data_IF_016910232127
#
_entry.id   IF_016910232127
#
_cell.length_a   1.000
_cell.length_b   1.000
_cell.length_c   1.000
_cell.angle_alpha   90.00
_cell.angle_beta   90.00
_cell.angle_gamma   90.00
#
_symmetry.space_group_name_H-M   'P 1'
#
loop_
_entity.id
_entity.type
_entity.pdbx_description
1 polymer ?
#
# COMPACT_ATOMS: atom_id res chain seq x y z
N UNK A 1 -42.37 -37.86 56.69
CA UNK A 1 -42.47 -38.68 55.36
C UNK A 1 -42.55 -37.47 54.26
N UNK A 2 -41.16 -37.09 53.83
CA UNK A 2 -41.60 -36.55 52.05
C UNK A 2 -40.99 -35.20 51.88
N UNK A 3 -40.69 -34.63 51.86
CA UNK A 3 -39.82 -34.46 50.34
C UNK A 3 -38.85 -32.86 50.82
N UNK A 4 -37.82 -33.17 50.45
CA UNK A 4 -36.97 -31.95 50.26
C UNK A 4 -37.08 -31.43 48.52
N UNK A 5 -37.02 -30.37 48.09
CA UNK A 5 -36.58 -29.91 47.12
C UNK A 5 -35.25 -29.26 46.93
N UNK A 6 -34.08 -29.94 46.17
CA UNK A 6 -33.74 -29.19 45.26
C UNK A 6 -33.56 -28.19 44.26
N UNK A 7 -33.12 -27.01 44.48
CA UNK A 7 -32.58 -25.88 43.30
C UNK A 7 -31.73 -25.97 42.65
N UNK A 8 -31.62 -26.97 41.56
CA UNK A 8 -30.65 -26.42 40.60
C UNK A 8 -30.24 -24.77 40.13
N UNK A 9 -29.24 -24.13 40.05
CA UNK A 9 -29.19 -23.30 39.22
C UNK A 9 -27.98 -23.64 38.51
N UNK A 10 -29.00 -23.44 37.22
CA UNK A 10 -28.28 -23.68 35.46
C UNK A 10 -27.40 -22.22 35.50
N UNK A 11 -25.88 -22.56 35.79
CA UNK A 11 -25.12 -21.11 35.56
C UNK A 11 -25.57 -21.25 33.44
N UNK A 12 -25.80 -20.21 33.31
CA UNK A 12 -25.90 -19.50 31.76
C UNK A 12 -24.68 -18.96 31.59
N UNK A 13 -23.77 -20.05 31.01
CA UNK A 13 -22.40 -19.36 30.26
C UNK A 13 -22.45 -18.53 29.22
N UNK A 14 -22.59 -17.13 29.09
CA UNK A 14 -22.38 -16.21 27.74
C UNK A 14 -21.06 -16.83 27.22
N UNK A 15 -21.34 -17.31 26.55
CA UNK A 15 -19.95 -17.45 25.47
C UNK A 15 -20.12 -15.90 24.48
N UNK A 16 -19.00 -15.36 24.79
CA UNK A 16 -18.92 -14.07 24.31
C UNK A 16 -18.35 -14.82 22.87
N UNK A 17 -18.70 -14.82 21.56
CA UNK A 17 -18.11 -14.95 20.78
C UNK A 17 -17.13 -13.97 20.10
N UNK A 18 -16.37 -13.75 20.07
CA UNK A 18 -15.31 -12.96 18.67
C UNK A 18 -16.43 -13.11 17.33
N UNK A 19 -17.30 -12.53 17.03
CA UNK A 19 -17.68 -12.29 15.97
C UNK A 19 -16.55 -11.68 15.23
N UNK A 20 -16.29 -11.50 13.75
CA UNK A 20 -15.49 -10.87 13.19
C UNK A 20 -16.10 -9.51 12.85
N UNK A 21 -15.91 -8.52 12.51
CA UNK A 21 -16.77 -7.33 12.54
C UNK A 21 -16.54 -7.10 11.12
N UNK A 22 -18.15 -6.98 10.88
CA UNK A 22 -18.41 -7.16 9.14
C UNK A 22 -18.06 -5.63 9.14
N UNK A 23 -17.34 -5.30 7.78
CA UNK A 23 -16.33 -4.34 7.40
C UNK A 23 -17.78 -3.09 7.50
N UNK A 24 -17.70 -1.99 7.43
CA UNK A 24 -18.47 -0.87 6.95
C UNK A 24 -18.57 -0.97 5.66
N UNK A 25 -18.72 -0.64 4.69
CA UNK A 25 -18.49 -0.18 3.45
C UNK A 25 -19.06 0.86 3.20
N UNK A 26 -20.76 1.76 3.75
CA UNK A 26 -21.42 2.51 3.45
C UNK A 26 -20.32 3.60 3.95
N UNK A 27 -19.55 3.73 5.19
CA UNK A 27 -18.91 5.04 5.60
C UNK A 27 -17.55 5.24 4.68
N UNK A 28 -17.37 4.19 3.32
CA UNK A 28 -16.61 4.76 2.06
C UNK A 28 -17.29 5.21 1.57
N UNK A 29 -18.21 6.11 1.18
CA UNK A 29 -19.17 6.60 0.65
C UNK A 29 -19.33 8.00 0.81
N UNK A 30 -18.81 8.25 2.18
CA UNK A 30 -19.07 9.31 2.93
C UNK A 30 -17.74 10.21 2.86
N UNK A 31 -18.16 11.80 2.70
CA UNK A 31 -17.11 12.40 2.30
C UNK A 31 -17.20 13.77 3.69
N UNK A 32 -17.61 13.07 4.78
CA UNK A 32 -17.44 13.89 6.46
C UNK A 32 -15.71 13.63 6.31
N UNK A 33 -15.58 14.74 6.61
CA UNK A 33 -14.11 14.87 7.27
C UNK A 33 -14.09 14.15 8.57
N UNK A 34 -13.19 13.14 8.51
CA UNK A 34 -12.70 12.49 9.94
C UNK A 34 -12.23 13.33 10.78
N UNK A 35 -12.70 13.13 12.29
CA UNK A 35 -12.04 13.87 13.74
C UNK A 35 -10.43 13.45 13.77
N UNK A 36 -9.61 13.54 12.44
CA UNK A 36 -8.12 13.68 12.89
C UNK A 36 -7.72 15.30 13.09
N UNK A 37 -6.61 15.09 13.78
CA UNK A 37 -6.18 16.60 13.99
C UNK A 37 -5.32 17.03 12.18
N UNK A 38 -5.65 18.32 12.38
CA UNK A 38 -5.48 18.79 10.98
C UNK A 38 -3.56 18.85 11.00
N UNK A 39 -3.37 17.88 9.77
CA UNK A 39 -2.14 18.34 9.19
C UNK A 39 -1.90 19.86 8.92
N UNK A 40 -0.57 20.27 10.07
CA UNK A 40 -0.55 21.36 9.97
C UNK A 40 -0.06 21.66 8.60
N UNK A 41 -0.08 23.01 7.56
CA UNK A 41 0.19 22.70 6.44
C UNK A 41 1.50 23.80 6.43
N UNK A 42 2.69 22.39 6.62
CA UNK A 42 4.09 22.42 6.03
C UNK A 42 3.50 22.50 4.52
N UNK A 43 4.15 23.20 3.87
CA UNK A 43 3.70 23.24 2.39
C UNK A 43 3.76 21.95 1.55
N UNK A 44 2.57 20.93 0.92
CA UNK A 44 2.59 19.48 1.09
C UNK A 44 3.57 19.19 0.25
N UNK A 45 4.45 18.43 0.06
CA UNK A 45 6.57 18.30 -0.83
C UNK A 45 6.01 16.81 -1.19
N UNK A 46 5.33 16.44 -2.45
CA UNK A 46 5.33 15.19 -2.91
C UNK A 46 6.71 14.33 -2.93
N UNK A 47 6.72 13.30 -2.29
CA UNK A 47 8.07 12.18 -2.47
C UNK A 47 8.53 12.35 -3.21
N UNK A 48 8.27 12.54 -4.68
CA UNK A 48 9.25 12.67 -5.98
C UNK A 48 9.90 14.17 -5.61
N UNK A 49 8.96 15.21 -5.30
CA UNK A 49 9.58 16.45 -5.71
C UNK A 49 10.68 16.87 -4.38
N UNK A 50 10.66 15.97 -3.15
CA UNK A 50 11.27 15.87 -2.09
C UNK A 50 12.62 15.34 -2.86
N UNK A 51 12.82 13.98 -3.08
CA UNK A 51 13.63 13.27 -3.46
C UNK A 51 14.52 13.71 -4.35
N UNK A 52 13.84 14.67 -5.25
CA UNK A 52 14.73 15.19 -6.57
C UNK A 52 15.72 16.66 -5.80
N UNK A 53 14.20 17.08 -5.20
CA UNK A 53 15.02 18.58 -4.26
C UNK A 53 16.14 18.48 -3.02
N UNK A 54 16.72 17.26 -2.71
CA UNK A 54 18.13 16.72 -2.14
C UNK A 54 18.73 15.56 -2.65
N UNK A 55 18.74 15.76 -4.15
CA UNK A 55 19.53 15.50 -5.37
C UNK A 55 19.18 13.93 -5.66
N UNK A 56 18.62 13.51 -5.17
CA UNK A 56 18.18 11.74 -5.77
C UNK A 56 17.51 11.78 -6.75
N UNK A 57 17.91 11.00 -7.92
CA UNK A 57 17.72 10.32 -9.09
C UNK A 57 16.94 9.58 -9.21
N UNK A 58 15.97 8.47 -9.18
CA UNK A 58 14.41 8.11 -9.31
C UNK A 58 14.63 7.57 -11.37
N UNK A 59 14.63 6.16 -11.36
CA UNK A 59 14.89 5.56 -12.83
C UNK A 59 14.05 4.47 -12.83
N UNK A 60 13.26 4.45 -13.50
CA UNK A 60 12.05 3.30 -14.05
C UNK A 60 13.18 1.92 -14.18
N UNK A 61 12.58 1.23 -13.41
CA UNK A 61 13.10 -0.16 -13.88
C UNK A 61 11.72 -1.19 -13.74
N UNK A 62 11.50 -2.37 -14.49
CA UNK A 62 10.55 -3.28 -14.56
C UNK A 62 11.53 -4.43 -13.76
N UNK A 63 10.52 -4.76 -12.63
CA UNK A 63 10.42 -5.80 -11.83
C UNK A 63 11.04 -6.94 -11.78
N UNK A 64 11.01 -7.60 -13.46
CA UNK A 64 11.47 -8.79 -13.59
C UNK A 64 13.18 -8.35 -14.02
N UNK A 65 12.71 -7.45 -14.51
CA UNK A 65 14.80 -6.71 -14.66
C UNK A 65 15.46 -7.09 -13.42
N UNK A 66 15.37 -6.65 -12.42
CA UNK A 66 15.75 -6.77 -11.06
C UNK A 66 17.21 -7.81 -10.86
N UNK A 67 18.11 -7.79 -10.43
CA UNK A 67 18.56 -9.11 -10.42
C UNK A 67 19.33 -8.80 -9.14
N UNK A 68 19.05 -7.93 -7.83
CA UNK A 68 19.45 -8.56 -6.64
C UNK A 68 18.18 -8.04 -5.91
N UNK A 69 17.16 -8.05 -6.51
CA UNK A 69 15.49 -7.60 -5.65
C UNK A 69 14.73 -8.56 -5.85
N UNK A 70 13.94 -9.15 -5.29
CA UNK A 70 12.79 -9.64 -5.92
C UNK A 70 11.49 -8.86 -5.50
N UNK A 71 10.45 -8.81 -6.22
CA UNK A 71 9.16 -7.71 -6.43
C UNK A 71 8.06 -8.62 -6.76
N UNK A 72 7.03 -8.77 -5.88
CA UNK A 72 5.99 -9.78 -6.60
C UNK A 72 4.82 -9.41 -6.12
N UNK A 73 3.87 -9.64 -7.19
CA UNK A 73 2.24 -8.74 -6.55
C UNK A 73 1.53 -9.97 -7.70
N UNK A 74 0.88 -10.67 -6.47
CA UNK A 74 0.12 -11.98 -7.07
C UNK A 74 -1.06 -11.88 -7.97
N UNK A 75 -1.25 -12.17 -9.01
CA UNK A 75 -2.51 -11.84 -10.15
C UNK A 75 -3.82 -13.06 -9.74
N UNK A 76 -4.95 -12.05 -9.22
CA UNK A 76 -6.61 -13.01 -9.01
C UNK A 76 -7.15 -13.34 -9.93
N UNK A 77 -7.96 -14.72 -9.65
CA UNK A 77 -8.19 -15.15 -10.85
C UNK A 77 -9.23 -14.05 -11.87
N UNK A 78 -9.20 -14.08 -12.90
CA UNK A 78 -9.67 -12.81 -14.04
C UNK A 78 -9.24 -11.66 -14.11
N UNK A 79 -8.21 -11.60 -13.50
CA UNK A 79 -7.32 -9.87 -13.20
C UNK A 79 -6.74 -10.36 -14.82
N UNK A 80 -6.32 -9.60 -15.63
CA UNK A 80 -5.37 -9.75 -16.73
C UNK A 80 -4.24 -8.32 -16.95
N UNK A 81 -3.65 -8.30 -17.76
CA UNK A 81 -2.13 -7.24 -17.59
C UNK A 81 -3.09 -5.84 -18.14
N UNK A 82 -2.81 -5.11 -17.81
CA UNK A 82 -3.38 -3.53 -18.16
C UNK A 82 -2.07 -2.88 -18.67
N UNK A 83 -1.83 -2.71 -20.16
CA UNK A 83 -1.02 -2.17 -21.30
C UNK A 83 -1.65 -1.05 -21.66
N UNK A 84 -0.99 0.67 -21.47
CA UNK A 84 -1.02 1.56 -21.84
C UNK A 84 0.02 2.05 -22.48
N UNK A 85 0.32 2.91 -23.40
CA UNK A 85 1.65 3.65 -24.20
C UNK A 85 1.71 4.61 -23.14
N UNK A 86 0.81 5.63 -22.25
CA UNK A 86 1.12 6.63 -21.54
C UNK A 86 1.50 6.05 -20.19
N UNK A 87 1.86 5.03 -19.49
CA UNK A 87 2.61 4.28 -18.52
C UNK A 87 3.96 4.85 -18.90
N UNK A 88 4.67 4.65 -17.79
CA UNK A 88 6.46 5.10 -17.49
C UNK A 88 6.55 3.54 -17.42
N UNK A 89 7.81 3.83 -18.52
CA UNK A 89 8.31 2.32 -18.84
C UNK A 89 8.54 1.48 -17.59
N UNK A 90 8.28 0.23 -17.63
CA UNK A 90 8.80 -0.41 -16.20
C UNK A 90 7.64 -0.61 -15.47
N UNK A 91 6.45 0.17 -15.51
CA UNK A 91 5.04 0.21 -14.91
C UNK A 91 4.20 -1.09 -15.22
N UNK A 92 3.98 -2.32 -13.96
CA UNK A 92 3.25 -3.28 -14.07
C UNK A 92 2.06 -2.53 -13.86
N UNK A 93 0.63 -2.73 -14.60
CA UNK A 93 -0.95 -2.77 -13.74
C UNK A 93 -1.28 -4.00 -14.59
N UNK A 94 -2.24 -4.47 -13.41
CA UNK A 94 -3.01 -5.57 -13.81
C UNK A 94 -4.63 -4.85 -13.50
N UNK A 95 -5.91 -5.46 -13.88
CA UNK A 95 -6.97 -4.95 -13.87
C UNK A 95 -7.84 -6.42 -13.88
N UNK A 96 -8.72 -5.93 -13.09
CA UNK A 96 -10.20 -6.61 -13.49
C UNK A 96 -11.08 -6.67 -14.30
N UNK A 97 -11.03 -7.36 -15.61
CA UNK A 97 -11.76 -7.10 -16.67
C UNK A 97 -11.25 -5.60 -17.71
N UNK A 98 -11.39 -4.53 -18.09
CA UNK A 98 -11.27 -3.45 -18.93
C UNK A 98 -10.96 -2.04 -18.00
N UNK A 99 -11.27 -2.16 -16.50
CA UNK A 99 -11.30 -0.86 -15.91
C UNK A 99 -10.94 -1.20 -14.21
N UNK A 100 -11.37 -0.38 -13.28
CA UNK A 100 -11.26 -0.71 -11.98
C UNK A 100 -12.07 -2.26 -11.86
N UNK A 101 -11.47 -2.21 -10.24
CA UNK A 101 -10.41 -2.50 -10.29
C UNK A 101 -8.81 -2.80 -10.68
N UNK A 102 -7.39 -2.01 -10.16
CA UNK A 102 -6.63 -2.03 -10.98
C UNK A 102 -5.67 -2.18 -9.66
N UNK A 103 -4.27 -2.96 -9.89
CA UNK A 103 -3.28 -2.61 -9.12
C UNK A 103 -2.01 -2.49 -9.88
N UNK A 104 -1.50 -0.94 -9.58
CA UNK A 104 -0.48 -0.78 -10.12
C UNK A 104 0.96 -0.89 -9.59
N UNK A 105 1.93 -1.54 -9.91
CA UNK A 105 3.01 -1.86 -9.48
C UNK A 105 4.48 -1.08 -10.06
N UNK A 106 5.10 0.12 -9.35
CA UNK A 106 6.29 0.77 -9.89
C UNK A 106 6.99 0.40 -9.20
N UNK A 107 8.54 0.62 -9.86
CA UNK A 107 10.07 0.24 -8.89
C UNK A 107 10.53 1.45 -9.53
N UNK A 108 11.46 1.94 -8.52
CA UNK A 108 12.85 2.77 -9.09
C UNK A 108 14.05 2.47 -8.43
N UNK A 109 15.29 2.62 -9.49
CA UNK A 109 16.40 2.64 -8.83
C UNK A 109 16.20 4.11 -8.26
N UNK A 110 17.13 4.39 -7.13
CA UNK A 110 17.35 5.48 -6.32
C UNK A 110 19.16 5.88 -6.48
N UNK A 111 19.61 6.45 -6.81
CA UNK A 111 20.78 7.26 -7.19
C UNK A 111 20.66 8.58 -6.34
N UNK A 112 21.61 8.23 -5.15
CA UNK A 112 21.96 9.56 -4.28
C UNK A 112 22.05 9.16 -2.78
N UNK A 113 22.12 10.44 -2.02
CA UNK A 113 22.66 9.65 -0.62
C UNK A 113 21.57 10.48 -0.32
N UNK A 114 20.68 9.94 0.94
CA UNK A 114 19.39 10.72 1.58
C UNK A 114 18.64 9.62 2.71
N UNK A 115 18.00 10.69 3.36
CA UNK A 115 17.16 10.23 4.70
C UNK A 115 16.15 9.76 4.24
N UNK A 116 15.85 8.35 4.32
CA UNK A 116 14.91 7.42 4.53
C UNK A 116 13.68 7.91 5.54
N UNK A 117 14.20 7.96 6.04
CA UNK A 117 13.01 8.30 7.44
C UNK A 117 12.25 9.98 7.48
N UNK A 118 13.37 10.63 6.84
CA UNK A 118 12.76 12.18 6.28
C UNK A 118 12.06 11.72 4.98
N UNK A 119 12.25 11.06 4.17
CA UNK A 119 11.63 10.94 2.70
C UNK A 119 10.12 10.21 3.13
N UNK A 120 10.13 9.24 3.85
CA UNK A 120 8.91 8.75 4.80
C UNK A 120 7.58 9.82 4.65
N UNK A 121 8.57 11.18 5.49
CA UNK A 121 7.21 12.15 5.86
C UNK A 121 6.49 12.07 4.61
N UNK A 122 6.69 12.21 3.44
CA UNK A 122 6.13 13.01 2.19
C UNK A 122 5.38 11.99 1.15
N UNK A 123 5.78 10.78 1.89
CA UNK A 123 5.06 9.02 1.11
C UNK A 123 3.49 9.11 1.25
N UNK A 124 2.64 9.71 2.05
CA UNK A 124 1.41 9.49 1.89
C UNK A 124 0.91 11.07 1.21
N UNK A 125 1.36 12.17 0.60
CA UNK A 125 1.01 13.30 0.32
C UNK A 125 0.27 13.43 -0.70
N UNK A 126 0.66 12.36 -1.84
CA UNK A 126 -0.08 12.07 -3.07
C UNK A 126 -1.21 11.59 -2.62
N UNK A 127 -1.73 10.85 -2.26
CA UNK A 127 -2.90 9.86 -1.49
C UNK A 127 -3.55 11.26 -0.54
N UNK A 128 -3.19 11.99 0.05
CA UNK A 128 -4.11 12.96 1.06
C UNK A 128 -4.18 14.14 0.35
N UNK A 129 -3.39 14.78 -0.69
CA UNK A 129 -3.80 16.02 -1.35
C UNK A 129 -5.17 15.45 -2.61
N UNK A 130 -5.18 14.02 -2.59
CA UNK A 130 -6.91 14.16 -3.05
C UNK A 130 -7.82 14.26 -3.26
N UNK A 131 -8.63 14.43 -4.12
CA UNK A 131 -10.20 15.46 -4.08
C UNK A 131 -10.78 14.73 -2.97
N UNK A 132 -11.45 15.50 -1.91
CA UNK A 132 -12.05 14.96 -0.58
C UNK A 132 -11.36 13.50 -0.05
N UNK A 133 -10.26 13.43 -0.36
CA UNK A 133 -9.62 12.54 0.40
C UNK A 133 -10.35 12.11 1.78
N UNK A 134 -10.59 10.78 2.07
CA UNK A 134 -11.01 10.42 3.43
C UNK A 134 -9.93 9.16 3.82
N UNK A 135 -8.87 9.42 4.90
CA UNK A 135 -8.56 8.23 5.35
C UNK A 135 -8.76 7.13 6.33
N UNK A 136 -8.55 6.09 5.89
CA UNK A 136 -9.08 4.97 6.12
C UNK A 136 -8.32 3.87 7.18
N UNK A 137 -6.97 3.93 6.96
CA UNK A 137 -6.07 2.91 7.81
C UNK A 137 -4.92 3.54 7.18
N UNK A 138 -3.79 3.32 7.71
CA UNK A 138 -2.66 3.55 7.42
C UNK A 138 -1.18 2.87 8.71
N UNK A 139 -0.25 2.87 8.00
CA UNK A 139 1.19 2.21 8.53
C UNK A 139 1.97 3.31 8.22
N UNK A 140 3.42 3.26 9.19
CA UNK A 140 5.06 3.31 9.47
C UNK A 140 5.91 2.50 9.34
N UNK A 141 5.43 1.52 9.93
CA UNK A 141 5.96 0.08 10.41
C UNK A 141 6.66 -0.33 9.08
N UNK A 142 8.02 -1.15 9.00
CA UNK A 142 8.65 -1.60 8.34
C UNK A 142 7.87 -2.79 7.61
N UNK A 143 8.20 -2.80 5.87
CA UNK A 143 7.27 -3.92 4.97
C UNK A 143 7.86 -5.20 4.54
N UNK A 144 8.43 -6.25 4.95
CA UNK A 144 8.69 -7.48 5.22
C UNK A 144 10.52 -6.59 4.96
N UNK A 145 10.68 -6.05 6.21
CA UNK A 145 11.98 -5.66 6.65
C UNK A 145 12.93 -4.40 6.10
N UNK A 146 12.02 -3.55 5.24
CA UNK A 146 12.16 -2.19 4.74
C UNK A 146 11.44 -1.48 5.35
N UNK A 147 12.14 -0.31 5.54
CA UNK A 147 11.77 1.10 5.29
C UNK A 147 10.36 1.04 5.16
N UNK A 148 8.95 1.73 4.90
CA UNK A 148 7.94 1.48 4.13
C UNK A 148 6.79 2.89 5.46
N UNK A 149 5.69 3.19 4.07
CA UNK A 149 4.52 3.67 4.50
C UNK A 149 3.27 3.18 3.77
N UNK A 150 2.70 2.85 4.17
CA UNK A 150 1.10 2.90 4.17
C UNK A 150 -0.38 3.86 4.11
N UNK A 151 -0.92 3.85 3.45
CA UNK A 151 -2.18 4.75 3.71
C UNK A 151 -3.25 3.85 2.40
N UNK A 152 -4.51 4.13 3.40
CA UNK A 152 -5.90 3.40 2.70
C UNK A 152 -6.87 4.54 3.06
N UNK A 153 -7.43 4.81 1.74
CA UNK A 153 -8.52 6.19 2.17
C UNK A 153 -9.55 5.69 0.72
N UNK A 154 -10.15 6.81 0.93
CA UNK A 154 -11.34 7.32 -0.33
C UNK A 154 -11.11 8.29 -0.62
N UNK A 155 -11.31 8.33 -2.16
CA UNK A 155 -11.52 9.86 -2.60
C UNK A 155 -12.57 10.20 -3.55
N UNK A 156 -12.42 11.62 -4.50
CA UNK A 156 -13.34 11.48 -5.90
C UNK A 156 -11.98 11.98 -6.81
N UNK A 157 -12.66 11.01 -8.08
CA UNK A 157 -11.67 10.83 -9.37
C UNK A 157 -12.86 11.30 -10.14
N UNK A 158 -12.84 12.00 -11.26
CA UNK A 158 -13.95 11.98 -12.46
C UNK A 158 -15.36 12.00 -11.97
N UNK A 159 -16.10 12.62 -10.79
CA UNK A 159 -16.96 12.68 -10.51
C UNK A 159 -17.36 10.83 -9.40
N UNK A 160 -16.56 10.19 -9.54
CA UNK A 160 -16.69 8.68 -9.06
C UNK A 160 -15.80 8.46 -7.87
N UNK A 161 -16.46 8.26 -6.42
CA UNK A 161 -15.57 7.75 -5.07
C UNK A 161 -14.83 6.48 -5.35
N UNK A 162 -13.98 6.96 -5.46
CA UNK A 162 -12.72 5.66 -5.36
C UNK A 162 -12.24 5.19 -3.84
N UNK A 163 -11.98 3.77 -3.49
CA UNK A 163 -11.14 3.35 -2.75
C UNK A 163 -9.76 3.05 -3.36
N UNK A 164 -8.98 3.48 -2.51
CA UNK A 164 -7.73 3.62 -2.60
C UNK A 164 -6.55 2.64 -1.30
N UNK A 165 -5.73 1.62 -1.76
CA UNK A 165 -4.58 1.07 -1.14
C UNK A 165 -3.53 1.67 -1.95
N UNK A 166 -2.16 2.51 -1.05
CA UNK A 166 -0.65 2.80 -1.43
C UNK A 166 0.00 2.32 -0.71
N UNK A 167 0.68 1.48 -0.97
CA UNK A 167 2.12 0.91 0.05
C UNK A 167 3.69 1.58 -0.72
N UNK A 168 4.54 2.59 -0.36
CA UNK A 168 5.56 3.01 -0.44
C UNK A 168 6.46 2.13 0.52
N UNK A 169 7.72 1.19 -0.73
CA UNK A 169 8.71 0.37 0.00
C UNK A 169 10.29 0.84 -0.50
N UNK A 170 11.19 1.80 0.82
CA UNK A 170 12.08 1.62 0.48
C UNK A 170 13.04 0.85 0.61
N UNK A 171 13.10 -0.18 -0.27
CA UNK A 171 14.47 -1.14 -0.12
C UNK A 171 15.58 -1.16 -0.44
N UNK A 172 15.90 -2.13 0.00
CA UNK A 172 17.82 -2.24 -0.34
C UNK A 172 17.88 -3.93 -1.33
N UNK A 173 18.63 -3.64 -2.46
CA UNK A 173 19.03 -4.72 -3.37
C UNK A 173 20.03 -5.91 -2.29
N UNK A 174 20.26 -6.73 -2.74
CA UNK A 174 21.40 -7.72 -2.49
C UNK A 174 22.65 -6.94 -2.63
N UNK A 175 23.78 -6.99 -1.40
CA UNK A 175 25.01 -6.41 -1.51
C UNK A 175 25.72 -7.32 -2.09
N UNK A 176 26.29 -6.44 -3.51
CA UNK A 176 26.95 -6.96 -4.45
C UNK A 176 28.60 -7.70 -3.80
N UNK A 177 29.04 -8.91 -4.28
CA UNK A 177 30.39 -8.82 -4.05
C UNK A 177 32.08 -8.53 -4.13
N UNK A 178 31.36 -7.50 -5.37
CA UNK A 178 32.26 -6.90 -5.50
C UNK A 178 31.93 -5.39 -5.99
N UNK A 179 33.08 -4.57 -5.61
CA UNK A 179 32.47 -2.96 -5.84
C UNK A 179 32.02 -2.74 -7.64
N UNK A 180 31.18 -1.65 -7.96
CA UNK A 180 30.99 -1.42 -9.43
C UNK A 180 32.21 -0.28 -9.75
N UNK A 181 32.94 -0.53 -11.31
CA UNK A 181 33.95 0.37 -11.77
C UNK A 181 33.72 1.88 -11.26
N UNK A 182 34.84 2.28 -10.61
CA UNK A 182 35.04 3.18 -9.98
C UNK A 182 34.21 3.77 -8.43
N UNK A 183 34.15 2.99 -8.09
CA UNK A 183 33.47 2.48 -6.30
C UNK A 183 34.62 1.83 -5.88
N UNK A 184 35.34 2.49 -4.54
CA UNK A 184 36.15 1.68 -3.45
C UNK A 184 35.29 0.41 -3.03
N UNK A 185 34.20 0.41 -2.19
CA UNK A 185 33.49 -0.55 -1.65
C UNK A 185 32.25 -0.96 -2.13
N UNK A 186 31.54 -1.98 -2.01
CA UNK A 186 30.45 -1.88 -2.92
C UNK A 186 29.16 -1.67 -2.17
N UNK A 187 28.76 -1.12 -2.99
CA UNK A 187 27.30 -0.58 -2.57
C UNK A 187 25.93 -1.74 -2.85
N UNK A 188 25.34 -1.63 -1.94
CA UNK A 188 23.80 -1.89 -2.10
C UNK A 188 22.88 -1.11 -2.73
N UNK A 189 22.13 -1.55 -4.52
CA UNK A 189 21.29 -0.55 -4.72
C UNK A 189 20.07 -0.55 -3.72
N UNK A 190 19.74 0.84 -3.66
CA UNK A 190 18.22 1.48 -3.05
C UNK A 190 17.28 1.74 -4.14
N UNK A 191 16.01 1.25 -3.80
CA UNK A 191 14.67 1.26 -4.45
C UNK A 191 13.74 1.57 -4.15
N UNK A 192 12.93 2.43 -5.22
CA UNK A 192 11.57 3.07 -4.01
C UNK A 192 10.70 1.78 -4.81
N UNK A 193 9.71 1.18 -4.36
CA UNK A 193 8.56 0.20 -4.41
C UNK A 193 6.99 1.09 -4.38
N UNK A 194 6.20 0.91 -5.07
CA UNK A 194 5.33 1.82 -5.09
C UNK A 194 3.73 0.16 -5.57
N UNK A 195 3.30 -0.14 -4.71
CA UNK A 195 1.94 -0.66 -5.21
C UNK A 195 0.53 0.44 -4.98
N UNK A 196 0.33 0.87 -5.64
CA UNK A 196 -1.06 1.27 -5.88
C UNK A 196 -2.30 0.23 -6.36
N UNK A 197 -3.51 -0.03 -5.65
CA UNK A 197 -5.10 -0.78 -6.11
C UNK A 197 -6.06 0.26 -5.56
N UNK A 198 -6.83 0.14 -6.91
CA UNK A 198 -7.73 1.63 -6.82
C UNK A 198 -8.90 0.74 -7.76
N UNK A 199 -9.96 0.79 -6.64
CA UNK A 199 -11.62 0.45 -6.81
C UNK A 199 -12.63 1.63 -7.00
N UNK A 200 -13.63 1.32 -7.61
CA UNK A 200 -14.94 1.93 -7.19
C UNK A 200 -15.28 1.62 -5.34
N UNK A 201 -15.75 2.36 -4.78
CA UNK A 201 -15.74 2.65 -3.38
C UNK A 201 -17.06 1.71 -3.41
N UNK A 202 -18.07 1.75 -4.12
CA UNK A 202 -19.32 0.76 -4.38
C UNK A 202 -19.35 -0.54 -4.66
N UNK A 203 -17.83 -1.31 -5.25
CA UNK A 203 -17.21 -2.16 -5.29
C UNK A 203 -17.10 -3.13 -4.09
N UNK A 204 -16.29 -2.07 -3.50
CA UNK A 204 -15.31 -2.88 -1.98
C UNK A 204 -15.33 -4.11 -1.47
N UNK A 205 -17.28 -4.47 -1.28
CA UNK A 205 -17.36 -5.65 -0.86
C UNK A 205 -17.01 -6.81 -1.86
N UNK A 206 -17.83 -6.58 -3.07
CA UNK A 206 -17.71 -7.52 -4.04
C UNK A 206 -16.60 -8.26 -4.72
N UNK A 207 -15.33 -7.01 -4.46
CA UNK A 207 -14.37 -7.57 -4.84
C UNK A 207 -13.09 -7.05 -3.94
N UNK A 208 -13.48 -6.80 -2.43
CA UNK A 208 -12.72 -6.71 -1.46
C UNK A 208 -11.47 -8.32 -1.21
N UNK A 209 -12.24 -9.54 -1.47
CA UNK A 209 -11.18 -10.30 -1.28
C UNK A 209 -10.41 -10.48 -2.75
N UNK A 210 -10.66 -10.39 -3.42
CA UNK A 210 -9.26 -10.38 -4.26
C UNK A 210 -8.19 -9.26 -4.71
N UNK A 211 -8.91 -8.24 -3.89
CA UNK A 211 -8.03 -7.03 -3.81
C UNK A 211 -7.30 -7.67 -2.52
N UNK A 212 -7.65 -8.06 -1.52
CA UNK A 212 -6.84 -8.80 -0.58
C UNK A 212 -5.93 -9.57 -0.91
N UNK A 213 -6.39 -10.45 -1.45
CA UNK A 213 -5.14 -11.51 -2.17
C UNK A 213 -3.56 -10.79 -2.62
N UNK A 214 -4.23 -9.82 -3.31
CA UNK A 214 -2.81 -8.79 -3.83
C UNK A 214 -2.39 -8.28 -2.80
N UNK A 215 -2.73 -7.10 -1.36
CA UNK A 215 -2.09 -6.81 -0.76
C UNK A 215 -1.37 -7.62 0.04
N UNK A 216 -1.96 -8.80 0.45
CA UNK A 216 -1.46 -9.89 1.35
C UNK A 216 -0.23 -10.61 0.67
N UNK A 217 -0.34 -10.90 -0.51
CA UNK A 217 0.77 -11.72 -1.13
C UNK A 217 1.86 -10.70 -1.80
N UNK A 218 1.21 -9.07 -2.05
CA UNK A 218 2.68 -8.48 -2.00
C UNK A 218 3.72 -8.71 -1.27
N UNK A 219 5.13 -8.58 -1.87
CA UNK A 219 6.08 -9.13 -1.38
C UNK A 219 7.20 -8.55 -1.92
N UNK A 220 8.25 -8.15 -1.12
CA UNK A 220 9.61 -7.19 -1.46
C UNK A 220 10.94 -7.78 -0.73
N UNK A 221 11.76 -8.59 -1.78
CA UNK A 221 12.89 -9.34 -0.85
C UNK A 221 14.47 -8.90 -1.70
N UNK A 222 15.40 -8.96 -0.58
CA UNK A 222 16.41 -8.94 -1.70
C UNK A 222 16.76 -10.43 -1.90
N UNK A 223 17.76 -10.44 -3.21
CA UNK A 223 18.02 -11.68 -2.95
C UNK A 223 19.22 -12.62 -2.74
#
# INVERSE_FOLDING_TARGET
MRAALAVLAAAVSLLAGCGDATPDYQSLLSTAPSTSPPATSEESVPLSAYLEGVGVKGQPVAPEKLTDLTVTVPRPKGWQDYTNTNLAPGTRVIADGETYPTAMLMVFTLDGDFDTAEALKHADVDAEVSENFKKLNGSREDFKGFPSSMIEGTYDLNGQRMQAYNRIVFATGKMPDKPAPGQLEPKAQKYLVQLTITSFADDAEAKGAAIEQIISGFNVAAK
#
